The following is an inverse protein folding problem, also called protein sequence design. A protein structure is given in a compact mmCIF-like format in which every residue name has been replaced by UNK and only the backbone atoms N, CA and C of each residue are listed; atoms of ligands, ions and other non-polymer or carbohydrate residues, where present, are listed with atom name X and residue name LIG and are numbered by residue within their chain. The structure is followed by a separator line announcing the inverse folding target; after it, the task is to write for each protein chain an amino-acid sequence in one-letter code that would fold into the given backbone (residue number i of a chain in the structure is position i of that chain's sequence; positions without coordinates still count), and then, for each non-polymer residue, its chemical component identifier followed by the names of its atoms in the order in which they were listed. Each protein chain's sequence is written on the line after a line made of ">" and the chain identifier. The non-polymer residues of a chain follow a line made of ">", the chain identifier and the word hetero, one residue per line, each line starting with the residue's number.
data_IF_105108378782
#
_entry.id   IF_105108378782
#
_cell.length_a   1.000
_cell.length_b   1.000
_cell.length_c   1.000
_cell.angle_alpha   90.00
_cell.angle_beta   90.00
_cell.angle_gamma   90.00
#
_symmetry.space_group_name_H-M   'P 1'
#
loop_
_entity.id
_entity.type
_entity.pdbx_description
1 polymer ?
#
# COMPACT_ATOMS: atom_id res chain seq x y z
N UNK A 1 7.59 26.52 6.38
CA UNK A 1 7.48 27.95 6.46
C UNK A 1 8.46 28.95 5.71
N UNK A 2 9.81 27.87 5.70
CA UNK A 2 10.42 29.26 4.94
C UNK A 2 10.54 28.61 3.77
N UNK A 3 9.80 27.86 2.77
CA UNK A 3 10.05 27.51 1.82
C UNK A 3 8.29 27.70 0.82
N UNK A 4 7.48 27.75 1.50
CA UNK A 4 6.07 28.66 1.42
C UNK A 4 5.44 29.75 1.82
N UNK A 5 7.06 30.76 2.60
CA UNK A 5 6.63 32.09 2.64
C UNK A 5 5.59 32.42 3.94
N UNK A 6 4.95 31.63 4.46
CA UNK A 6 3.85 32.16 5.35
C UNK A 6 4.06 32.73 6.71
N UNK A 7 2.97 33.46 6.83
CA UNK A 7 3.05 34.63 7.92
C UNK A 7 1.73 34.27 8.66
N UNK A 8 1.83 34.90 9.69
CA UNK A 8 0.56 35.37 10.40
C UNK A 8 -0.75 35.39 9.77
N UNK A 9 -2.01 34.78 10.29
CA UNK A 9 -2.78 35.09 9.91
C UNK A 9 -3.20 34.39 8.58
N UNK A 10 -2.16 33.95 7.76
CA UNK A 10 -2.21 32.72 6.63
C UNK A 10 -2.93 31.64 6.94
N UNK A 11 -4.22 31.24 6.12
CA UNK A 11 -4.90 29.74 6.16
C UNK A 11 -3.74 28.74 5.94
N UNK A 12 -4.20 27.76 6.44
CA UNK A 12 -3.32 26.61 5.95
C UNK A 12 -4.30 25.31 6.01
N UNK A 13 -4.03 24.50 5.16
CA UNK A 13 -4.28 22.69 5.34
C UNK A 13 -3.69 21.94 6.08
N UNK A 14 -3.62 20.79 6.73
CA UNK A 14 -2.45 20.00 7.28
C UNK A 14 -3.77 18.52 7.40
N UNK A 15 -2.59 17.44 7.49
CA UNK A 15 -3.16 16.28 7.83
C UNK A 15 -2.31 15.60 8.78
N UNK A 16 -2.89 14.92 9.50
CA UNK A 16 -1.93 14.16 10.28
C UNK A 16 -1.15 12.73 10.32
N UNK A 17 -1.88 12.57 9.03
CA UNK A 17 -0.86 11.18 8.40
C UNK A 17 -1.80 9.72 9.25
N UNK A 18 -3.15 9.86 9.70
CA UNK A 18 -3.74 9.29 10.40
C UNK A 18 -5.55 9.17 9.70
N UNK A 19 -5.86 10.30 9.37
CA UNK A 19 -7.00 10.16 8.48
C UNK A 19 -7.63 11.21 8.81
N UNK A 20 -7.35 12.27 9.16
CA UNK A 20 -8.11 13.94 9.26
C UNK A 20 -7.11 14.78 8.59
N UNK A 21 -8.03 15.70 8.40
CA UNK A 21 -7.75 16.42 7.83
C UNK A 21 -8.04 17.80 8.74
N UNK A 22 -7.16 18.93 8.60
CA UNK A 22 -7.39 20.51 9.48
C UNK A 22 -7.42 21.50 8.55
N UNK A 23 -8.55 22.24 8.80
CA UNK A 23 -7.97 24.14 8.26
C UNK A 23 -7.73 24.81 9.86
N UNK A 24 -6.79 25.49 8.95
CA UNK A 24 -5.95 25.99 10.42
C UNK A 24 -5.53 27.45 10.03
N UNK A 25 -5.28 28.55 10.81
CA UNK A 25 -4.78 30.12 10.43
C UNK A 25 -3.26 29.77 11.55
N UNK A 26 -2.51 30.26 10.96
CA UNK A 26 -0.91 30.56 11.71
C UNK A 26 -0.97 31.65 12.53
N UNK A 27 -1.07 31.50 14.06
CA UNK A 27 -1.24 32.59 14.99
C UNK A 27 0.51 33.05 15.63
N UNK A 28 1.37 32.26 14.54
CA UNK A 28 2.82 32.53 15.18
C UNK A 28 3.51 31.52 14.58
N UNK A 29 5.07 31.93 13.88
CA UNK A 29 5.77 31.73 13.47
C UNK A 29 7.16 31.43 14.30
N UNK A 30 8.34 30.68 14.46
CA UNK A 30 9.35 30.98 14.95
C UNK A 30 10.00 30.03 13.70
N UNK A 31 11.53 30.27 13.79
CA UNK A 31 12.68 28.99 13.17
C UNK A 31 12.57 27.31 12.88
N UNK A 32 11.88 27.01 14.37
CA UNK A 32 11.61 25.63 14.42
C UNK A 32 10.26 25.15 14.50
N UNK A 33 9.10 25.95 15.06
CA UNK A 33 7.90 25.44 14.58
C UNK A 33 6.85 26.81 14.30
N UNK A 34 5.28 26.19 13.95
CA UNK A 34 4.05 27.49 13.81
C UNK A 34 3.29 27.03 14.71
N UNK A 35 3.08 27.92 15.64
CA UNK A 35 1.72 27.64 16.32
C UNK A 35 0.69 27.68 15.33
N UNK A 36 -0.64 27.01 15.33
CA UNK A 36 -1.54 26.96 14.59
C UNK A 36 -2.98 26.84 15.03
N UNK A 37 -3.91 27.68 14.77
CA UNK A 37 -5.41 27.54 15.59
C UNK A 37 -6.25 27.00 14.60
N UNK A 38 -6.40 25.78 15.14
CA UNK A 38 -7.31 24.83 13.92
C UNK A 38 -9.13 25.34 14.23
N UNK A 39 -9.68 25.14 12.79
CA UNK A 39 -10.99 25.91 12.97
C UNK A 39 -11.83 25.61 12.38
N UNK A 40 -11.69 24.19 11.85
CA UNK A 40 -12.82 22.87 11.12
C UNK A 40 -11.41 21.47 11.20
N UNK A 41 -12.02 20.38 11.53
CA UNK A 41 -11.83 19.42 10.90
C UNK A 41 -12.46 17.99 11.01
N UNK A 42 -11.97 17.28 9.76
CA UNK A 42 -13.03 16.41 9.28
C UNK A 42 -11.85 15.15 8.86
N UNK A 43 -13.14 14.13 8.52
CA UNK A 43 -12.18 12.84 7.85
C UNK A 43 -11.72 13.47 6.71
N UNK A 44 -10.66 12.31 6.02
CA UNK A 44 -9.79 12.90 4.81
C UNK A 44 -11.03 12.29 3.98
N UNK A 45 -11.56 12.69 2.70
CA UNK A 45 -12.10 12.20 1.92
C UNK A 45 -11.47 11.58 0.22
N UNK A 46 -9.96 11.85 0.75
CA UNK A 46 -9.13 10.67 0.05
C UNK A 46 -8.61 9.52 0.22
N UNK A 47 -9.48 8.80 1.60
CA UNK A 47 -9.24 7.71 1.93
C UNK A 47 -10.82 6.90 1.77
N UNK A 48 -10.14 5.46 0.85
CA UNK A 48 -11.21 4.76 0.72
C UNK A 48 -12.37 4.10 1.95
N UNK A 49 -13.54 3.45 2.49
CA UNK A 49 -13.85 2.95 3.31
C UNK A 49 -13.83 1.67 3.48
N UNK A 50 -12.53 0.65 2.42
CA UNK A 50 -11.77 -0.65 2.62
C UNK A 50 -10.47 -0.23 2.74
N UNK A 51 -10.03 -1.10 3.31
CA UNK A 51 -8.41 -1.27 3.56
C UNK A 51 -7.44 -2.59 2.46
N UNK A 52 -6.41 -1.81 1.96
CA UNK A 52 -5.60 -2.73 1.15
C UNK A 52 -4.49 -3.24 1.46
N UNK A 53 -4.03 -4.66 2.14
CA UNK A 53 -2.53 -4.30 2.30
C UNK A 53 -2.44 -5.01 1.21
N UNK A 54 -0.82 -5.27 0.43
CA UNK A 54 -0.41 -5.17 -0.15
C UNK A 54 0.61 -5.78 0.23
N UNK A 55 0.91 -7.71 -0.45
CA UNK A 55 1.96 -8.38 0.10
C UNK A 55 2.56 -8.34 -1.25
N UNK A 56 4.03 -8.03 -1.39
CA UNK A 56 4.39 -7.72 -2.47
C UNK A 56 5.79 -9.00 -2.68
N UNK A 57 6.03 -9.91 -3.15
CA UNK A 57 7.17 -10.42 -3.24
C UNK A 57 8.22 -9.59 -3.97
N UNK A 58 9.43 -9.57 -3.32
CA UNK A 58 10.56 -8.57 -3.26
C UNK A 58 10.86 -9.11 -4.73
N UNK A 59 10.58 -7.88 -5.68
CA UNK A 59 11.23 -7.91 -7.24
C UNK A 59 12.97 -7.88 -7.10
N UNK A 60 13.31 -7.84 -8.42
CA UNK A 60 14.53 -7.24 -8.81
C UNK A 60 14.96 -5.86 -8.61
N UNK A 61 15.97 -5.17 -8.49
CA UNK A 61 16.58 -4.07 -8.60
C UNK A 61 15.54 -2.84 -7.99
N UNK A 62 15.35 -1.59 -8.24
CA UNK A 62 15.28 -0.83 -7.47
C UNK A 62 13.43 -0.73 -7.89
N UNK A 63 12.79 -1.82 -8.31
CA UNK A 63 11.22 -1.69 -8.85
C UNK A 63 10.52 -1.60 -7.39
N UNK A 64 10.57 -1.96 -6.56
CA UNK A 64 9.95 -1.63 -5.03
C UNK A 64 9.41 -0.42 -4.86
N UNK A 65 10.59 0.39 -5.28
CA UNK A 65 10.35 1.69 -4.90
C UNK A 65 9.33 2.72 -5.70
N UNK A 66 9.31 1.97 -7.31
CA UNK A 66 8.10 2.18 -7.96
C UNK A 66 6.82 1.53 -7.39
N UNK A 67 6.56 0.77 -7.25
CA UNK A 67 5.86 0.10 -6.50
C UNK A 67 5.08 0.55 -5.23
N UNK A 68 6.18 0.97 -4.61
CA UNK A 68 5.55 1.57 -3.24
C UNK A 68 5.02 2.89 -3.78
N UNK A 69 5.37 3.58 -4.39
CA UNK A 69 5.12 5.35 -5.19
C UNK A 69 3.43 5.18 -5.64
N UNK A 70 3.10 4.02 -6.56
CA UNK A 70 2.71 3.94 -7.47
C UNK A 70 1.19 3.28 -6.80
N UNK A 71 1.10 2.21 -6.07
CA UNK A 71 0.46 1.58 -5.10
C UNK A 71 0.16 2.50 -3.84
N UNK A 72 0.61 3.60 -3.82
CA UNK A 72 0.56 4.80 -1.93
C UNK A 72 -0.71 5.72 -3.17
N UNK A 73 0.17 6.10 -4.57
CA UNK A 73 -0.92 6.81 -4.97
C UNK A 73 -2.47 6.02 -5.74
N UNK A 74 -2.38 5.04 -5.64
CA UNK A 74 -3.45 3.72 -5.72
C UNK A 74 -4.70 3.48 -4.39
N UNK A 75 -4.27 4.12 -3.42
CA UNK A 75 -4.26 3.64 -2.52
C UNK A 75 -4.24 2.75 -1.20
N UNK A 76 -3.21 1.79 -1.58
CA UNK A 76 -2.86 1.32 -0.47
C UNK A 76 -2.71 1.73 1.19
N UNK A 77 -3.33 0.57 1.87
CA UNK A 77 -3.01 1.02 3.01
C UNK A 77 -1.60 0.50 3.99
N UNK A 78 -1.15 -0.29 3.41
CA UNK A 78 -0.22 -1.16 3.85
C UNK A 78 0.50 -1.92 2.52
N UNK A 79 2.14 -1.92 3.09
CA UNK A 79 2.96 -2.77 1.96
C UNK A 79 3.90 -3.30 2.92
N UNK A 80 3.50 -4.62 2.38
CA UNK A 80 4.33 -5.51 2.93
C UNK A 80 5.25 -6.54 2.06
N UNK A 81 6.50 -5.96 2.54
CA UNK A 81 7.46 -6.81 1.62
C UNK A 81 7.84 -8.69 1.48
N UNK A 82 7.48 -9.17 0.84
CA UNK A 82 7.63 -10.39 1.00
C UNK A 82 8.73 -11.20 0.47
N UNK A 83 9.65 -12.61 1.11
CA UNK A 83 10.25 -13.32 0.79
C UNK A 83 9.34 -14.51 0.38
N UNK A 84 9.74 -14.73 -1.35
CA UNK A 84 9.19 -16.27 -1.59
C UNK A 84 10.21 -17.11 -2.37
N UNK A 85 10.28 -18.04 -2.46
CA UNK A 85 11.26 -18.57 -2.93
C UNK A 85 11.93 -18.07 -4.08
N UNK A 86 11.39 -17.74 -5.05
CA UNK A 86 12.00 -16.88 -6.57
C UNK A 86 12.63 -15.73 -5.95
N UNK A 87 12.33 -14.82 -4.74
CA UNK A 87 13.58 -13.89 -4.88
C UNK A 87 14.75 -14.16 -4.99
N UNK A 88 15.40 -13.11 -5.69
CA UNK A 88 16.73 -13.32 -5.63
C UNK A 88 17.32 -12.58 -4.39
N UNK A 89 16.67 -11.25 -4.14
CA UNK A 89 16.93 -9.64 -3.48
C UNK A 89 16.87 -10.66 -1.99
N UNK A 90 17.91 -11.34 -1.59
CA UNK A 90 18.10 -11.26 0.04
C UNK A 90 18.95 -10.27 0.73
N UNK A 91 18.72 -9.31 1.61
CA UNK A 91 19.58 -8.67 2.20
C UNK A 91 20.26 -9.91 3.23
N UNK A 92 21.39 -9.89 3.72
CA UNK A 92 21.77 -10.95 4.69
C UNK A 92 22.44 -9.68 5.75
N UNK A 93 22.13 -8.74 6.08
CA UNK A 93 22.39 -7.35 6.84
C UNK A 93 21.25 -7.09 7.67
N UNK A 94 21.04 -6.85 9.22
CA UNK A 94 19.85 -6.24 9.77
C UNK A 94 20.35 -4.77 9.63
N UNK A 95 21.49 -4.06 9.51
CA UNK A 95 21.50 -2.97 9.19
C UNK A 95 21.22 -2.21 8.20
N UNK A 96 21.26 -2.86 7.22
CA UNK A 96 20.69 -2.49 5.59
C UNK A 96 19.41 -3.01 5.42
N UNK A 97 18.59 -3.90 5.83
CA UNK A 97 17.16 -3.78 5.82
C UNK A 97 16.72 -2.56 6.62
N UNK A 98 17.18 -2.36 7.89
CA UNK A 98 16.21 -0.97 8.80
C UNK A 98 16.54 0.12 7.92
N UNK A 99 17.69 0.69 7.47
CA UNK A 99 18.24 1.45 6.04
C UNK A 99 17.28 1.36 4.86
N UNK A 100 16.51 0.16 4.74
CA UNK A 100 16.01 -0.24 3.16
C UNK A 100 14.20 0.55 3.65
N UNK A 101 13.67 -0.40 4.31
CA UNK A 101 12.81 0.09 5.47
C UNK A 101 12.37 1.19 5.28
N UNK A 102 13.07 2.02 6.01
CA UNK A 102 13.45 3.59 6.62
C UNK A 102 13.49 4.54 4.97
N UNK A 103 13.82 3.87 4.23
CA UNK A 103 14.13 4.25 3.03
C UNK A 103 12.62 3.97 1.80
N UNK A 104 11.91 3.29 2.00
CA UNK A 104 11.08 2.97 1.89
C UNK A 104 9.52 3.84 2.10
N UNK A 105 9.73 3.82 3.35
CA UNK A 105 8.26 4.60 4.32
C UNK A 105 8.97 6.21 3.94
N UNK A 106 9.75 6.53 3.68
CA UNK A 106 10.25 7.54 3.00
C UNK A 106 10.20 8.07 1.60
N UNK A 107 9.69 7.17 0.78
CA UNK A 107 9.00 7.20 -0.99
C UNK A 107 7.66 7.18 -0.56
N UNK A 108 6.97 6.42 0.68
CA UNK A 108 5.49 6.22 0.89
C UNK A 108 5.07 7.60 1.57
N UNK A 109 5.81 8.10 2.45
CA UNK A 109 5.46 9.30 2.88
C UNK A 109 5.43 10.56 1.71
N UNK A 110 6.15 10.56 0.47
CA UNK A 110 6.20 11.40 -0.20
C UNK A 110 5.42 11.67 -1.69
N UNK A 111 4.94 10.20 -1.62
CA UNK A 111 4.04 9.72 -2.44
C UNK A 111 2.21 9.78 -1.88
N UNK A 112 2.59 10.05 -0.37
CA UNK A 112 1.14 10.57 0.33
C UNK A 112 0.95 11.77 0.15
N UNK A 113 2.12 12.43 0.63
CA UNK A 113 1.66 13.95 0.61
C UNK A 113 1.36 14.46 -1.30
N UNK A 114 1.93 14.34 -1.78
CA UNK A 114 1.88 14.60 -3.33
C UNK A 114 0.79 14.09 -3.93
N UNK A 115 0.14 12.68 -3.91
CA UNK A 115 -1.34 12.14 -3.58
C UNK A 115 -2.41 13.17 -2.77
N UNK A 116 -2.14 13.54 -1.73
CA UNK A 116 -2.91 14.09 -1.13
C UNK A 116 -3.53 13.34 -0.11
N UNK A 117 -3.28 12.08 0.10
CA UNK A 117 -3.87 11.43 1.01
C UNK A 117 -3.46 11.67 2.50
N UNK A 118 -5.28 11.36 3.18
CA UNK A 118 -5.04 11.66 4.63
C UNK A 118 -4.54 10.74 5.87
N UNK A 119 -3.71 9.35 5.04
CA UNK A 119 -3.26 8.15 5.60
C UNK A 119 -2.05 8.39 5.25
N UNK A 120 -0.58 8.42 5.96
CA UNK A 120 0.70 7.80 4.98
C UNK A 120 0.46 6.60 5.11
N UNK A 121 0.41 5.91 3.99
CA UNK A 121 0.87 4.16 4.51
C UNK A 121 2.01 3.96 4.79
N UNK A 122 2.31 2.42 5.78
CA UNK A 122 3.63 1.84 6.18
C UNK A 122 3.96 1.08 4.99
N UNK A 123 5.00 0.87 5.15
CA UNK A 123 6.01 -0.23 4.52
C UNK A 123 6.59 -1.04 5.80
N UNK A 124 5.98 -1.98 5.94
CA UNK A 124 6.43 -3.20 7.24
C UNK A 124 7.79 -3.41 7.05
N UNK A 125 8.16 -4.53 8.11
CA UNK A 125 9.32 -4.97 8.15
C UNK A 125 9.33 -6.65 6.58
N UNK A 126 10.26 -6.72 6.05
CA UNK A 126 10.34 -8.01 5.08
C UNK A 126 10.00 -9.56 6.16
N UNK A 127 8.90 -9.94 5.59
CA UNK A 127 8.44 -11.34 6.36
C UNK A 127 8.56 -12.53 4.97
N UNK A 128 8.79 -13.67 5.64
CA UNK A 128 8.73 -15.34 5.00
C UNK A 128 6.85 -15.07 4.61
N UNK A 129 6.86 -15.93 3.08
CA UNK A 129 5.39 -16.02 2.98
C UNK A 129 4.74 -16.82 3.98
N UNK A 130 5.18 -17.85 5.13
CA UNK A 130 4.81 -18.27 6.10
C UNK A 130 4.97 -17.55 7.36
N UNK A 131 5.25 -16.86 7.05
CA UNK A 131 5.50 -15.44 8.50
C UNK A 131 4.22 -14.29 7.76
N UNK A 132 3.43 -14.28 7.36
CA UNK A 132 2.43 -13.65 6.56
C UNK A 132 1.39 -14.49 7.72
N UNK A 133 0.67 -13.42 8.31
CA UNK A 133 -0.96 -13.28 9.06
C UNK A 133 -2.02 -12.46 8.30
N UNK A 134 -2.66 -13.70 7.39
CA UNK A 134 -3.70 -13.50 6.89
C UNK A 134 -5.18 -13.45 7.66
N UNK A 135 -5.46 -14.22 8.66
CA UNK A 135 -6.34 -14.33 9.46
C UNK A 135 -7.34 -12.85 9.97
N UNK A 136 -6.74 -12.23 9.44
CA UNK A 136 -7.31 -10.55 10.25
C UNK A 136 -7.74 -10.10 8.92
N UNK A 137 -7.79 -11.01 7.65
CA UNK A 137 -8.72 -9.97 6.40
C UNK A 137 -9.57 -10.48 5.93
N UNK A 138 -10.75 -9.78 5.19
CA UNK A 138 -12.11 -10.17 5.35
C UNK A 138 -12.12 -11.03 3.93
N UNK A 139 -10.98 -10.58 3.39
CA UNK A 139 -10.83 -11.15 1.72
C UNK A 139 -9.20 -11.19 1.54
N UNK A 140 -8.85 -12.55 1.50
CA UNK A 140 -7.21 -12.50 0.57
C UNK A 140 -7.11 -13.09 -0.76
N UNK A 141 -6.66 -11.99 -1.27
CA UNK A 141 -6.10 -12.89 -2.84
C UNK A 141 -4.62 -12.59 -3.30
N UNK A 142 -4.49 -14.09 -4.31
CA UNK A 142 -3.15 -13.78 -5.00
C UNK A 142 -3.51 -14.38 -6.18
N UNK A 143 -2.64 -12.85 -6.96
CA UNK A 143 -2.99 -12.95 -8.19
C UNK A 143 -1.74 -13.64 -8.72
N UNK A 144 -2.05 -14.81 -9.80
CA UNK A 144 -1.32 -15.86 -9.97
C UNK A 144 -1.52 -16.16 -11.77
N UNK A 145 -0.63 -16.39 -12.28
CA UNK A 145 -0.19 -16.31 -13.66
C UNK A 145 -0.89 -18.03 -14.18
N UNK A 146 -1.25 -19.07 -13.38
CA UNK A 146 -1.74 -20.51 -14.08
C UNK A 146 -3.32 -19.69 -13.61
N UNK A 147 -4.12 -19.50 -12.95
CA UNK A 147 -5.25 -19.05 -12.35
C UNK A 147 -6.00 -18.33 -14.10
N UNK A 148 -6.82 -19.00 -14.34
CA UNK A 148 -7.67 -18.50 -15.77
C UNK A 148 -9.15 -18.81 -15.37
N UNK A 149 -9.77 -19.41 -14.71
CA UNK A 149 -11.28 -19.47 -14.34
C UNK A 149 -11.76 -18.40 -12.95
N UNK A 150 -10.69 -17.45 -12.01
CA UNK A 150 -11.35 -16.96 -10.94
C UNK A 150 -10.69 -15.60 -11.42
N UNK A 151 -11.50 -14.93 -11.40
CA UNK A 151 -11.73 -13.37 -11.88
C UNK A 151 -10.98 -12.50 -10.17
N UNK A 152 -10.49 -12.02 -10.71
CA UNK A 152 -10.42 -10.75 -9.24
C UNK A 152 -12.38 -9.94 -9.39
N UNK A 153 -12.99 -9.13 -10.40
CA UNK A 153 -13.97 -9.62 -10.23
C UNK A 153 -14.90 -10.17 -9.58
N UNK A 154 -15.12 -11.36 -10.30
CA UNK A 154 -15.98 -12.41 -9.67
C UNK A 154 -15.80 -12.51 -7.94
N UNK A 155 -14.27 -12.42 -7.75
CA UNK A 155 -14.13 -12.75 -6.57
C UNK A 155 -14.81 -11.41 -5.69
N UNK A 156 -14.39 -9.71 -5.95
CA UNK A 156 -14.84 -9.20 -5.26
C UNK A 156 -16.49 -8.74 -5.02
N UNK A 157 -16.84 -9.21 -6.11
CA UNK A 157 -18.50 -9.38 -6.24
C UNK A 157 -19.47 -9.94 -5.29
N UNK A 158 -18.20 -11.05 -5.01
CA UNK A 158 -19.20 -12.31 -3.66
C UNK A 158 -18.70 -11.52 -2.51
N UNK A 159 -17.83 -10.63 -2.40
CA UNK A 159 -17.32 -9.80 -0.99
C UNK A 159 -17.43 -8.61 -0.71
N UNK A 160 -18.83 -8.05 -0.82
CA UNK A 160 -18.71 -6.77 -1.34
C UNK A 160 -19.07 -5.68 0.36
N UNK A 161 -18.50 -6.09 1.17
CA UNK A 161 -18.36 -5.74 2.56
C UNK A 161 -17.18 -6.23 3.14
N UNK A 162 -16.46 -6.58 2.47
CA UNK A 162 -15.02 -6.66 2.81
C UNK A 162 -14.04 -5.68 2.75
N UNK A 163 -14.12 -5.15 4.16
CA UNK A 163 -13.39 -3.90 4.77
C UNK A 163 -12.44 -3.79 4.70
N UNK A 164 -11.75 -5.45 5.04
CA UNK A 164 -9.85 -5.67 5.28
C UNK A 164 -9.62 -6.81 3.88
N UNK A 165 -8.48 -6.39 2.83
CA UNK A 165 -8.34 -6.77 1.72
C UNK A 165 -6.45 -7.48 1.62
N UNK A 166 -6.29 -8.51 1.55
CA UNK A 166 -4.86 -8.45 1.39
C UNK A 166 -4.93 -9.69 0.23
N UNK A 167 -3.73 -8.60 -0.81
CA UNK A 167 -3.18 -8.89 -2.14
C UNK A 167 -1.52 -9.44 -2.25
N UNK A 168 -1.69 -10.81 -2.76
CA UNK A 168 -0.88 -10.87 -2.57
C UNK A 168 0.10 -11.10 -4.09
N UNK A 169 1.18 -10.43 -4.13
CA UNK A 169 1.89 -10.72 -5.80
C UNK A 169 3.16 -11.00 -6.05
N UNK A 170 3.63 -12.01 -6.89
CA UNK A 170 4.88 -12.81 -6.95
C UNK A 170 5.86 -11.87 -7.36
N UNK A 171 6.94 -12.58 -7.59
CA UNK A 171 8.32 -11.77 -7.69
C UNK A 171 8.33 -11.95 -9.19
N UNK A 172 8.93 -11.78 -10.23
CA UNK A 172 8.77 -12.10 -11.89
C UNK A 172 9.13 -13.28 -12.07
N UNK A 173 9.68 -14.43 -11.60
CA UNK A 173 9.70 -15.47 -11.78
C UNK A 173 7.95 -16.45 -10.97
N UNK A 174 7.10 -15.67 -10.77
CA UNK A 174 5.73 -16.37 -9.59
C UNK A 174 6.00 -16.53 -8.41
N UNK A 175 5.07 -17.47 -8.22
CA UNK A 175 4.79 -18.32 -7.20
C UNK A 175 5.61 -19.77 -7.38
N UNK A 176 5.80 -20.26 -6.73
CA UNK A 176 6.29 -21.81 -6.86
C UNK A 176 4.46 -22.52 -6.58
N UNK A 177 4.69 -24.01 -6.70
CA UNK A 177 3.19 -24.40 -7.03
C UNK A 177 2.73 -24.72 -5.35
N UNK A 178 4.30 -25.02 -4.64
CA UNK A 178 3.51 -25.17 -3.30
C UNK A 178 3.66 -24.33 -2.32
N UNK A 179 3.78 -22.68 -2.80
CA UNK A 179 3.53 -21.50 -1.90
C UNK A 179 2.71 -21.26 -2.66
N UNK A 180 1.45 -21.62 -3.47
CA UNK A 180 0.21 -20.98 -3.92
C UNK A 180 -0.38 -22.05 -3.09
N UNK A 181 -0.05 -23.37 -2.73
CA UNK A 181 -0.64 -24.31 -1.96
C UNK A 181 -0.96 -23.84 -0.12
N UNK A 182 0.25 -23.79 0.26
CA UNK A 182 0.58 -22.89 0.97
C UNK A 182 -0.29 -21.92 1.60
N UNK A 183 -0.55 -20.54 0.45
CA UNK A 183 -1.36 -19.39 0.51
C UNK A 183 -2.98 -20.04 0.54
N UNK A 184 -3.29 -21.01 -0.28
CA UNK A 184 -4.76 -21.35 -0.41
C UNK A 184 -5.18 -22.16 0.83
N UNK A 185 -4.02 -22.94 1.40
CA UNK A 185 -4.70 -23.93 3.13
C UNK A 185 -4.43 -22.62 4.18
N UNK A 186 -4.55 -21.46 3.90
CA UNK A 186 -4.25 -20.17 4.66
C UNK A 186 -5.52 -19.68 4.45
N UNK A 187 -5.91 -19.63 3.24
CA UNK A 187 -7.80 -19.12 3.06
C UNK A 187 -7.01 -18.20 1.65
N UNK A 188 -6.70 -17.82 1.16
CA UNK A 188 -6.05 -17.15 0.18
C UNK A 188 -6.35 -17.85 -0.83
N UNK A 189 -7.16 -16.92 -1.73
CA UNK A 189 -8.12 -17.28 -3.15
C UNK A 189 -7.41 -16.41 -4.22
N UNK A 190 -6.46 -17.73 -5.27
CA UNK A 190 -6.01 -17.63 -6.49
C UNK A 190 -6.85 -16.71 -7.98
N UNK A 191 -6.33 -15.73 -8.38
CA UNK A 191 -7.31 -14.81 -8.48
C UNK A 191 -6.35 -14.33 -10.24
N UNK A 192 -7.01 -14.70 -11.85
CA UNK A 192 -6.01 -13.96 -12.88
C UNK A 192 -6.98 -12.47 -12.66
N UNK A 193 -5.97 -11.36 -13.27
CA UNK A 193 -5.87 -10.02 -13.32
C UNK A 193 -6.35 -9.62 -14.81
N UNK A 194 -6.83 -10.98 -15.46
CA UNK A 194 -6.92 -11.07 -17.18
C UNK A 194 -6.03 -11.69 -17.64
N UNK A 195 -5.96 -11.53 -19.56
CA UNK A 195 -5.77 -12.32 -20.20
C UNK A 195 -4.13 -12.53 -20.01
N UNK A 196 -3.87 -11.38 -20.34
CA UNK A 196 -1.92 -11.07 -19.80
C UNK A 196 -1.70 -11.13 -18.78
N UNK A 197 -0.22 -11.63 -19.01
CA UNK A 197 0.45 -11.63 -17.80
C UNK A 197 1.37 -10.53 -17.40
N UNK A 198 1.17 -9.69 -16.82
CA UNK A 198 1.47 -8.43 -16.02
C UNK A 198 2.79 -8.71 -15.34
N UNK A 199 3.83 -7.65 -15.28
CA UNK A 199 5.20 -7.98 -14.74
C UNK A 199 4.81 -7.34 -13.34
N UNK A 200 5.74 -7.94 -12.20
CA UNK A 200 5.07 -7.69 -10.51
C UNK A 200 4.97 -6.42 -10.38
N UNK A 201 5.58 -4.90 -11.05
CA UNK A 201 5.26 -4.22 -10.71
C UNK A 201 4.18 -3.77 -10.93
N UNK A 202 3.61 -4.08 -12.41
CA UNK A 202 2.24 -3.87 -13.04
C UNK A 202 0.98 -4.60 -12.12
N UNK A 203 1.46 -5.85 -11.87
CA UNK A 203 0.23 -6.40 -11.01
C UNK A 203 -0.10 -5.74 -9.76
N UNK A 204 0.59 -5.39 -8.93
CA UNK A 204 0.21 -4.75 -7.64
C UNK A 204 -0.75 -3.49 -8.31
N UNK A 205 -0.07 -2.53 -9.11
CA UNK A 205 -0.80 -1.64 -9.32
C UNK A 205 -2.68 -1.85 -10.05
N UNK A 206 -2.31 -2.73 -11.12
CA UNK A 206 -3.77 -3.14 -11.57
C UNK A 206 -4.38 -3.92 -10.36
N UNK A 207 -4.15 -4.42 -9.45
CA UNK A 207 -5.08 -5.27 -8.37
C UNK A 207 -5.76 -4.34 -7.80
N UNK A 208 -5.05 -2.90 -7.54
CA UNK A 208 -5.35 -1.54 -6.46
C UNK A 208 -6.17 -0.79 -7.58
N UNK A 209 -6.22 -1.06 -8.67
CA UNK A 209 -7.09 0.00 -9.29
C UNK A 209 -8.33 -0.67 -9.81
N UNK A 210 -8.19 -2.04 -10.04
CA UNK A 210 -9.84 -3.08 -10.08
C UNK A 210 -10.33 -2.69 -8.74
N UNK A 211 -9.57 -3.13 -7.86
CA UNK A 211 -10.60 -2.98 -5.70
C UNK A 211 -10.76 -1.65 -6.18
N UNK A 212 -10.27 -0.59 -6.41
CA UNK A 212 -10.80 0.94 -6.23
C UNK A 212 -12.04 1.40 -7.18
N UNK A 213 -12.00 0.51 -8.15
CA UNK A 213 -12.93 0.55 -9.01
C UNK A 213 -14.39 0.07 -8.96
N UNK A 214 -14.05 -1.21 -8.05
CA UNK A 214 -15.27 -2.31 -7.79
C UNK A 214 -15.69 -1.22 -6.86
N UNK A 215 -15.23 -0.91 -5.53
CA UNK A 215 -15.95 -0.34 -4.53
C UNK A 215 -15.95 1.37 -4.60
N UNK A 216 -15.56 1.96 -5.74
CA UNK A 216 -15.75 3.18 -5.92
C UNK A 216 -17.15 3.65 -5.86
N UNK A 217 -18.19 2.74 -5.90
CA UNK A 217 -19.55 2.96 -6.56
C UNK A 217 -20.64 3.03 -5.44
#
# INVERSE_FOLDING_TARGET
>A
VKVLRLKRGDPVELCDGLGMEYKAIIEGVTPESALLRITHSEESAAEPTYRVTLFQCLPKQDKMELIIQKCVELGVYEIVPVLSRRCIARSKDESSESKRIARYNRIAYEAAKQSKRGVVPRVSECVSLTGCDISKFDLSVVAYEEERAVTLKGVLSKNQDAGSIAVFIGPEGGFERDEIQLLKGMGAVTVTLGNRILRTETAGMAALSMIAYHFSS
#
